data_IF_548763787106
#
_entry.id   IF_548763787106
#
_cell.length_a   1.000
_cell.length_b   1.000
_cell.length_c   1.000
_cell.angle_alpha   90.00
_cell.angle_beta   90.00
_cell.angle_gamma   90.00
#
_symmetry.space_group_name_H-M   'P 1'
#
loop_
_entity.id
_entity.type
_entity.pdbx_description
1 polymer ?
#
# COMPACT_ATOMS: atom_id res chain seq x y z
N UNK A 1 26.93 50.85 21.09
CA UNK A 1 25.36 50.22 20.63
C UNK A 1 26.11 49.08 20.26
N UNK A 2 25.05 48.35 20.60
CA UNK A 2 25.65 46.41 20.14
C UNK A 2 24.67 46.25 19.39
N UNK A 3 24.49 46.01 17.86
CA UNK A 3 23.95 45.68 16.72
C UNK A 3 23.88 43.80 17.47
N UNK A 4 22.17 43.39 17.64
CA UNK A 4 22.62 42.06 18.21
C UNK A 4 21.60 41.84 16.54
N UNK A 5 22.20 40.63 15.69
CA UNK A 5 21.62 40.70 14.44
C UNK A 5 20.81 39.18 14.72
N UNK A 6 19.48 39.65 14.74
CA UNK A 6 18.62 37.89 14.69
C UNK A 6 18.63 36.92 13.44
N UNK A 7 19.48 35.82 13.85
CA UNK A 7 19.45 34.94 12.92
C UNK A 7 18.38 34.16 12.76
N UNK A 8 16.98 34.45 11.99
CA UNK A 8 15.85 33.41 12.20
C UNK A 8 16.33 31.98 11.27
N UNK A 9 16.49 31.33 12.00
CA UNK A 9 16.39 29.87 11.52
C UNK A 9 15.25 29.48 10.86
N UNK A 10 15.38 29.40 9.62
CA UNK A 10 14.20 28.83 8.89
C UNK A 10 14.15 27.51 8.88
N UNK A 11 14.31 26.16 10.00
CA UNK A 11 13.65 25.01 9.82
C UNK A 11 12.48 24.43 9.11
N UNK A 12 12.27 24.63 8.26
CA UNK A 12 10.75 24.26 7.74
C UNK A 12 11.06 23.37 6.52
N UNK A 13 10.69 21.99 6.23
CA UNK A 13 9.62 21.47 6.44
C UNK A 13 10.34 20.32 4.70
N UNK A 14 11.44 20.05 4.94
CA UNK A 14 11.45 18.61 4.53
C UNK A 14 10.83 17.47 4.37
N UNK A 15 9.91 17.07 5.75
CA UNK A 15 8.99 15.79 5.71
C UNK A 15 8.08 16.06 4.97
N UNK A 16 7.05 17.40 5.20
CA UNK A 16 6.30 16.99 4.61
C UNK A 16 5.85 17.08 2.82
N UNK A 17 6.53 17.09 2.33
CA UNK A 17 6.37 17.43 0.79
C UNK A 17 6.92 15.73 0.57
N UNK A 18 7.55 15.04 1.64
CA UNK A 18 7.38 13.65 1.52
C UNK A 18 6.70 12.75 1.29
N UNK A 19 5.49 13.09 2.96
CA UNK A 19 4.43 12.13 2.95
C UNK A 19 2.99 12.67 2.15
N UNK A 20 3.58 13.94 1.59
CA UNK A 20 2.38 14.40 0.55
C UNK A 20 3.21 13.30 -0.81
N UNK A 21 3.95 12.83 -0.85
CA UNK A 21 4.37 12.40 -2.56
C UNK A 21 4.12 10.84 -2.16
N UNK A 22 4.15 10.35 -0.72
CA UNK A 22 3.81 8.93 -0.79
C UNK A 22 2.36 8.47 -0.81
N UNK A 23 1.79 9.42 -0.11
CA UNK A 23 0.34 9.44 0.15
C UNK A 23 -0.25 9.23 -1.73
N UNK A 24 0.11 10.06 -2.64
CA UNK A 24 -0.11 10.71 -3.68
C UNK A 24 0.07 9.17 -4.56
N UNK A 25 1.63 8.04 -4.03
CA UNK A 25 1.55 7.26 -4.68
C UNK A 25 0.54 6.59 -4.38
N UNK A 26 0.21 5.91 -3.06
CA UNK A 26 -1.01 4.87 -2.73
C UNK A 26 -2.38 5.29 -3.18
N UNK A 27 -2.78 6.72 -2.53
CA UNK A 27 -3.99 6.72 -3.21
C UNK A 27 -4.29 7.15 -4.91
N UNK A 28 -2.87 7.13 -5.76
CA UNK A 28 -3.19 6.90 -7.04
C UNK A 28 -2.91 5.17 -7.02
N UNK A 29 -2.47 4.56 -6.41
CA UNK A 29 -2.66 2.69 -6.98
C UNK A 29 -4.06 2.59 -6.80
N UNK A 30 -5.12 2.93 -5.55
CA UNK A 30 -6.34 2.49 -5.12
C UNK A 30 -7.03 2.97 -6.38
N UNK A 31 -6.92 4.09 -6.96
CA UNK A 31 -7.67 4.65 -7.93
C UNK A 31 -7.65 4.47 -8.85
N UNK A 32 -6.23 3.69 -9.40
CA UNK A 32 -5.85 3.30 -10.38
C UNK A 32 -6.57 1.62 -10.73
N UNK A 33 -6.75 1.00 -9.76
CA UNK A 33 -7.08 -0.33 -9.76
C UNK A 33 -8.76 -0.62 -9.81
N UNK A 34 -9.49 0.96 -8.92
CA UNK A 34 -10.70 1.21 -9.31
C UNK A 34 -10.97 1.45 -10.49
N UNK A 35 -10.18 2.55 -11.29
CA UNK A 35 -10.59 2.83 -12.62
C UNK A 35 -10.00 1.64 -14.16
N UNK A 36 -9.81 0.17 -13.43
CA UNK A 36 -8.46 -0.84 -14.20
C UNK A 36 -8.32 -0.19 -14.50
N UNK A 37 -6.56 0.78 -14.29
CA UNK A 37 -5.85 1.34 -15.37
C UNK A 37 -4.86 0.23 -15.17
N UNK A 38 -5.01 -0.58 -15.66
CA UNK A 38 -4.02 -1.79 -15.78
C UNK A 38 -2.57 -1.02 -15.50
N UNK A 39 -1.84 -0.44 -16.48
CA UNK A 39 -0.42 -0.23 -16.61
C UNK A 39 -0.25 1.01 -15.44
N UNK A 40 -0.70 1.86 -15.41
CA UNK A 40 -0.57 2.94 -14.36
C UNK A 40 -0.41 1.98 -12.76
N UNK A 41 -1.56 1.28 -12.55
CA UNK A 41 -1.35 0.62 -11.30
C UNK A 41 0.10 -0.32 -11.36
N UNK A 42 0.72 -0.99 -12.31
CA UNK A 42 1.90 -1.32 -12.16
C UNK A 42 2.71 -1.21 -12.36
N UNK A 43 3.04 0.40 -12.86
CA UNK A 43 4.12 1.14 -13.00
C UNK A 43 4.80 1.46 -10.93
N UNK A 44 3.55 1.81 -10.47
CA UNK A 44 3.66 2.09 -9.23
C UNK A 44 4.65 1.06 -8.51
N UNK A 45 5.00 0.10 -8.85
CA UNK A 45 5.87 -1.16 -8.44
C UNK A 45 6.99 -1.32 -8.76
N UNK A 46 8.48 -1.71 -7.88
CA UNK A 46 9.46 -1.84 -8.29
C UNK A 46 9.49 -3.05 -9.57
N UNK A 47 10.30 -3.15 -10.16
CA UNK A 47 10.15 -4.46 -11.05
C UNK A 47 10.53 -5.64 -10.04
N UNK A 48 10.96 -5.76 -9.22
CA UNK A 48 11.24 -6.64 -8.06
C UNK A 48 10.56 -7.23 -7.04
N UNK A 49 9.21 -6.32 -7.09
CA UNK A 49 8.42 -6.08 -5.95
C UNK A 49 7.51 -7.46 -5.83
N UNK A 50 7.29 -7.37 -4.24
CA UNK A 50 6.72 -8.88 -4.06
C UNK A 50 5.25 -7.91 -3.80
N UNK A 51 4.09 -9.13 -3.89
CA UNK A 51 2.93 -8.71 -3.25
C UNK A 51 2.10 -10.30 -2.52
N UNK A 52 1.74 -9.87 -1.93
CA UNK A 52 1.17 -11.08 -0.85
C UNK A 52 -0.38 -10.47 -0.81
N UNK A 53 -1.04 -11.64 -1.08
CA UNK A 53 -2.61 -11.32 -1.17
C UNK A 53 -3.17 -12.13 0.03
N UNK A 54 -4.63 -12.41 -0.01
CA UNK A 54 -5.26 -12.62 1.43
C UNK A 54 -5.38 -13.99 1.53
N UNK A 55 -4.68 -14.78 0.91
CA UNK A 55 -4.43 -16.33 0.57
C UNK A 55 -3.00 -16.75 1.09
N UNK A 56 -2.90 -17.70 1.70
CA UNK A 56 -1.49 -18.31 2.05
C UNK A 56 -0.73 -18.59 1.20
N UNK A 57 -1.29 -18.91 -0.26
CA UNK A 57 -0.48 -19.38 -1.34
C UNK A 57 -0.13 -17.92 -2.44
N UNK A 58 -0.61 -16.80 -2.14
CA UNK A 58 -0.51 -15.89 -3.08
C UNK A 58 0.60 -14.99 -2.39
N UNK A 59 1.64 -15.47 -2.77
CA UNK A 59 3.15 -14.66 -2.49
C UNK A 59 3.22 -14.59 -3.80
N UNK A 60 3.53 -13.65 -4.68
CA UNK A 60 3.87 -13.46 -6.01
C UNK A 60 4.78 -12.65 -6.40
N UNK A 61 5.73 -12.50 -7.38
CA UNK A 61 6.97 -11.81 -7.91
C UNK A 61 5.72 -10.59 -8.67
N UNK A 62 6.47 -9.24 -8.93
CA UNK A 62 5.07 -8.76 -9.71
C UNK A 62 4.91 -8.91 -11.44
N UNK A 63 5.69 -9.38 -11.85
CA UNK A 63 4.61 -10.63 -13.23
C UNK A 63 4.06 -11.66 -12.59
N UNK A 64 3.84 -12.52 -11.75
CA UNK A 64 2.61 -13.16 -11.26
C UNK A 64 1.32 -12.41 -11.03
N UNK A 65 2.12 -11.16 -10.59
CA UNK A 65 1.14 -10.47 -9.89
C UNK A 65 -0.16 -9.96 -11.28
N UNK A 66 0.98 -9.24 -11.88
CA UNK A 66 0.65 -8.77 -13.22
C UNK A 66 -0.37 -9.70 -14.33
N UNK A 67 0.00 -11.28 -14.21
CA UNK A 67 -0.62 -12.15 -14.84
C UNK A 67 -1.78 -12.75 -13.73
N UNK A 68 -2.15 -12.60 -12.63
CA UNK A 68 -3.27 -12.40 -12.00
C UNK A 68 -4.42 -11.57 -12.40
N UNK A 69 -3.89 -10.30 -12.03
CA UNK A 69 -4.45 -8.99 -12.25
C UNK A 69 -5.18 -8.55 -13.56
N UNK A 70 -4.78 -9.39 -14.88
CA UNK A 70 -4.69 -8.53 -15.76
C UNK A 70 -6.37 -9.34 -15.90
N UNK A 71 -7.14 -10.48 -15.99
CA UNK A 71 -8.41 -10.58 -16.05
C UNK A 71 -9.62 -9.50 -15.35
N UNK A 72 -8.92 -9.36 -14.46
CA UNK A 72 -10.10 -8.24 -13.63
C UNK A 72 -9.78 -7.08 -14.06
N UNK A 73 -8.75 -6.60 -14.36
CA UNK A 73 -8.72 -5.25 -15.23
C UNK A 73 -9.18 -4.80 -16.51
N UNK A 74 -9.30 -5.99 -17.18
CA UNK A 74 -9.93 -6.00 -18.83
C UNK A 74 -11.20 -6.01 -18.58
N UNK A 75 -11.63 -5.66 -17.50
CA UNK A 75 -13.44 -5.63 -17.63
C UNK A 75 -13.65 -3.96 -16.93
N UNK A 76 -12.62 -3.17 -16.88
CA UNK A 76 -12.28 -1.74 -17.05
C UNK A 76 -12.91 -1.50 -15.43
N UNK A 77 -12.62 -2.14 -14.66
CA UNK A 77 -12.18 -2.10 -13.24
C UNK A 77 -11.57 -3.39 -12.65
N UNK A 78 -10.76 -2.84 -11.51
CA UNK A 78 -10.19 -4.38 -11.12
C UNK A 78 -10.71 -4.13 -9.61
N UNK A 79 -10.02 -3.82 -8.77
CA UNK A 79 -10.64 -4.17 -7.53
C UNK A 79 -10.57 -2.83 -6.90
N UNK A 80 -11.86 -2.27 -5.71
CA UNK A 80 -12.04 -1.12 -4.99
C UNK A 80 -11.60 -0.84 -3.58
N UNK A 81 -11.13 -0.54 -2.92
CA UNK A 81 -10.43 -0.20 -1.57
C UNK A 81 -10.64 1.29 -1.22
N UNK A 82 -11.66 1.52 -0.08
CA UNK A 82 -11.79 2.74 0.64
C UNK A 82 -10.64 3.11 1.26
N UNK A 83 -9.59 3.97 1.19
CA UNK A 83 -8.79 4.24 2.39
C UNK A 83 -9.28 4.08 3.66
N UNK A 84 -9.48 3.81 4.91
CA UNK A 84 -10.05 4.67 6.21
C UNK A 84 -9.00 5.40 7.01
N UNK A 85 -7.80 4.65 6.79
CA UNK A 85 -6.29 5.45 7.99
C UNK A 85 -4.99 4.48 7.06
N UNK A 86 -4.25 5.95 6.97
CA UNK A 86 -2.63 5.45 6.88
C UNK A 86 -1.93 6.44 7.32
N UNK A 87 -0.92 5.43 8.16
CA UNK A 87 0.18 5.68 9.17
C UNK A 87 1.63 5.38 7.78
N UNK A 88 2.53 6.04 8.13
CA UNK A 88 3.91 6.17 7.74
C UNK A 88 4.69 6.13 8.71
N UNK A 89 5.93 4.71 8.29
CA UNK A 89 7.23 5.02 9.09
C UNK A 89 8.48 5.33 8.31
N UNK A 90 9.44 4.77 9.17
CA UNK A 90 10.82 5.40 8.03
C UNK A 90 11.54 6.13 7.70
N UNK A 91 12.87 6.24 7.37
CA UNK A 91 13.79 7.32 6.88
C UNK A 91 14.72 7.24 5.56
N UNK A 92 15.46 7.96 5.13
CA UNK A 92 15.59 8.14 4.34
C UNK A 92 15.31 7.37 2.71
N UNK A 93 15.98 6.88 2.05
CA UNK A 93 15.35 6.43 0.58
C UNK A 93 14.32 5.23 1.00
N UNK A 94 13.84 4.55 1.86
CA UNK A 94 13.06 3.22 2.05
C UNK A 94 11.84 3.71 3.53
N UNK A 95 10.41 3.44 3.17
CA UNK A 95 9.47 3.91 4.02
C UNK A 95 8.39 2.69 4.17
N UNK A 96 8.04 2.24 5.28
CA UNK A 96 7.05 1.52 5.37
C UNK A 96 5.59 2.31 5.74
N UNK A 97 4.68 1.51 5.34
CA UNK A 97 3.19 2.04 5.95
C UNK A 97 2.58 0.66 6.16
N UNK A 98 1.29 1.13 7.26
CA UNK A 98 0.42 0.50 6.95
C UNK A 98 -0.90 1.03 6.71
N UNK A 99 -2.14 0.59 6.55
CA UNK A 99 -3.32 1.14 5.86
C UNK A 99 -4.57 0.32 7.02
N UNK A 100 -5.33 1.26 7.18
CA UNK A 100 -6.71 0.05 6.92
C UNK A 100 -7.43 0.47 6.03
N UNK A 101 -8.13 -0.62 5.35
CA UNK A 101 -9.19 -0.34 3.85
C UNK A 101 -10.22 -1.27 4.29
N UNK A 102 -11.42 -0.71 3.49
CA UNK A 102 -12.60 -1.17 3.80
C UNK A 102 -12.86 -1.65 2.15
N UNK A 103 -13.04 -2.61 1.90
CA UNK A 103 -13.39 -3.45 1.17
C UNK A 103 -14.75 -3.93 0.87
N UNK A 104 -16.31 -3.73 0.02
CA UNK A 104 -17.92 -4.21 0.09
C UNK A 104 -17.41 -5.89 0.52
N UNK A 105 -17.07 -6.73 -0.32
CA UNK A 105 -16.96 -8.44 -0.40
C UNK A 105 -15.62 -8.66 1.26
N UNK A 106 -14.59 -8.21 1.43
CA UNK A 106 -13.87 -8.62 2.57
C UNK A 106 -14.23 -8.32 3.38
N UNK A 107 -14.67 -7.01 3.68
CA UNK A 107 -14.71 -5.82 5.26
C UNK A 107 -13.46 -4.78 5.16
N UNK A 108 -13.32 -5.20 6.89
CA UNK A 108 -12.06 -3.93 6.94
C UNK A 108 -11.19 -4.98 6.41
N UNK A 109 -10.00 -4.56 5.66
CA UNK A 109 -8.47 -5.06 5.56
C UNK A 109 -7.25 -4.07 5.96
N UNK A 110 -6.12 -4.78 5.65
CA UNK A 110 -4.75 -3.80 6.14
C UNK A 110 -3.94 -4.45 4.75
N UNK A 111 -3.29 -3.12 4.40
CA UNK A 111 -2.50 -3.07 3.62
C UNK A 111 -1.43 -2.82 4.62
N UNK A 112 0.11 -3.48 4.01
CA UNK A 112 0.93 -2.90 4.57
C UNK A 112 2.33 -3.11 3.47
N UNK A 113 3.06 -2.35 3.65
CA UNK A 113 4.52 -2.39 2.81
C UNK A 113 5.68 -1.48 3.16
N UNK A 114 5.90 -1.53 1.61
CA UNK A 114 7.45 -0.93 1.98
C UNK A 114 7.32 -0.19 0.34
N UNK A 115 8.04 1.19 0.44
CA UNK A 115 8.17 1.84 -0.92
C UNK A 115 9.64 2.51 -0.49
N UNK A 116 10.49 2.23 -2.16
CA UNK A 116 11.79 3.06 -1.57
C UNK A 116 11.59 4.16 -2.68
N UNK A 117 12.86 4.51 -2.61
CA UNK A 117 12.97 5.68 -3.87
C UNK A 117 14.38 5.34 -4.61
N UNK A 118 13.99 5.13 -6.34
CA UNK A 118 14.76 4.57 -7.12
C UNK A 118 14.24 5.11 -7.91
N UNK A 119 15.59 6.08 -8.85
CA UNK A 119 15.57 6.79 -9.41
C UNK A 119 15.05 8.52 -9.69
N UNK A 120 14.90 8.47 -7.74
CA UNK A 120 13.99 10.14 -7.77
C UNK A 120 12.31 9.66 -7.62
N UNK A 121 11.67 8.19 -7.75
CA UNK A 121 10.89 8.46 -7.77
C UNK A 121 10.15 6.78 -6.48
N UNK A 122 8.88 7.11 -6.26
CA UNK A 122 8.82 6.46 -5.13
C UNK A 122 8.22 4.61 -5.95
N UNK A 123 8.51 3.85 -5.67
CA UNK A 123 8.25 2.81 -5.97
C UNK A 123 7.89 1.96 -4.74
N UNK A 124 6.86 0.92 -4.97
CA UNK A 124 6.36 -0.09 -4.29
C UNK A 124 7.24 -1.17 -4.32
N UNK A 125 7.68 -1.47 -3.28
CA UNK A 125 8.75 -3.12 -3.76
C UNK A 125 8.17 -4.03 -2.63
N UNK A 126 6.94 -3.94 -1.71
CA UNK A 126 6.29 -4.32 -0.96
C UNK A 126 5.27 -4.60 -0.87
N UNK A 127 3.85 -5.56 -1.01
CA UNK A 127 3.08 -5.15 -0.03
C UNK A 127 2.40 -5.98 0.04
N UNK A 128 1.58 -6.12 1.33
CA UNK A 128 0.80 -7.52 2.07
C UNK A 128 -0.76 -6.90 2.47
N UNK A 129 -1.80 -7.71 1.42
CA UNK A 129 -3.25 -7.37 1.96
C UNK A 129 -3.71 -8.47 2.73
N UNK A 130 -3.85 -8.31 4.13
CA UNK A 130 -4.51 -8.98 4.94
C UNK A 130 -6.19 -8.60 5.26
N UNK A 131 -6.90 -9.59 5.57
CA UNK A 131 -8.39 -9.44 6.12
C UNK A 131 -8.43 -9.34 7.77
N UNK A 132 -9.17 -8.09 8.46
CA UNK A 132 -8.56 -7.85 9.66
C UNK A 132 -10.23 -8.84 10.35
N UNK A 133 -9.72 -9.77 10.90
CA UNK A 133 -10.89 -10.36 11.84
C UNK A 133 -10.99 -9.62 13.00
N UNK A 134 -12.14 -9.19 13.26
CA UNK A 134 -12.26 -8.92 15.05
C UNK A 134 -12.42 -10.09 16.08
N UNK A 135 -11.43 -9.66 17.41
CA UNK A 135 -11.43 -10.58 18.18
C UNK A 135 -12.26 -11.76 18.62
N UNK A 136 -13.15 -11.28 18.59
CA UNK A 136 -14.43 -12.10 18.98
C UNK A 136 -15.13 -13.02 18.02
N UNK A 137 -14.58 -13.71 17.53
CA UNK A 137 -14.56 -14.70 16.16
C UNK A 137 -12.97 -14.92 15.61
N UNK A 138 -12.41 -14.58 16.26
CA UNK A 138 -10.92 -15.06 15.74
C UNK A 138 -10.96 -16.81 15.68
N UNK A 139 -11.00 -17.49 16.78
CA UNK A 139 -11.17 -18.76 17.16
C UNK A 139 -12.35 -19.38 15.98
N UNK A 140 -13.40 -18.84 16.22
CA UNK A 140 -14.19 -19.04 14.43
C UNK A 140 -13.85 -19.61 13.26
N UNK A 141 -13.14 -18.04 13.37
CA UNK A 141 -12.52 -17.80 11.71
C UNK A 141 -11.28 -18.96 11.23
N UNK A 142 -10.53 -18.94 12.73
CA UNK A 142 -9.47 -20.25 12.92
C UNK A 142 -9.66 -21.68 12.07
N UNK A 143 -10.97 -21.92 13.06
CA UNK A 143 -11.55 -23.01 12.71
C UNK A 143 -11.93 -23.28 11.31
N UNK A 144 -12.93 -22.76 10.83
CA UNK A 144 -12.84 -22.53 9.18
C UNK A 144 -11.47 -22.91 8.35
N UNK A 145 -10.90 -21.62 8.45
CA UNK A 145 -9.60 -21.93 7.84
C UNK A 145 -9.19 -23.37 7.65
N UNK A 146 -8.89 -23.86 8.82
CA UNK A 146 -7.89 -24.71 9.00
C UNK A 146 -8.93 -26.08 8.00
N UNK A 147 -10.02 -26.23 8.15
CA UNK A 147 -11.23 -26.90 7.55
C UNK A 147 -11.55 -26.66 6.09
N UNK A 148 -10.96 -25.64 5.80
CA UNK A 148 -10.97 -25.37 4.16
C UNK A 148 -9.35 -25.64 3.57
N UNK A 149 -8.45 -26.02 4.28
CA UNK A 149 -7.09 -26.54 4.10
C UNK A 149 -7.22 -28.05 3.83
N UNK A 150 -8.37 -29.10 4.20
CA UNK A 150 -8.46 -30.00 3.97
C UNK A 150 -8.75 -30.56 2.96
#
# INVERSE_FOLDING_TARGET
MKNIALISIFIFSHNSWSFEKLDALLDGLHQDAHEGKFESYFDRYSSDAVFLGTDKTERWTIEQFKSYAKPAFSDGHGWTYAVVERNWGGDGNTRWFDEILLNEKLGHCRGTGVVELINSEWKISHYALTMLVPNSIAAEVGSLTLEADK
#
